data_IF_047279380084
#
_entry.id   IF_047279380084
#
_cell.length_a   1.000
_cell.length_b   1.000
_cell.length_c   1.000
_cell.angle_alpha   90.00
_cell.angle_beta   90.00
_cell.angle_gamma   90.00
#
_symmetry.space_group_name_H-M   'P 1'
#
loop_
_entity.id
_entity.type
_entity.pdbx_description
1 polymer ?
#
# COMPACT_ATOMS: atom_id res chain seq x y z
N UNK A 1 8.29 -34.35 4.92
CA UNK A 1 8.35 -32.71 5.34
C UNK A 1 9.08 -31.98 5.74
N UNK A 2 10.10 -31.13 5.03
CA UNK A 2 11.31 -31.08 6.25
C UNK A 2 10.96 -29.52 6.56
N UNK A 3 11.46 -29.26 7.95
CA UNK A 3 11.23 -27.77 8.17
C UNK A 3 12.64 -27.11 8.11
N UNK A 4 12.68 -26.41 7.19
CA UNK A 4 13.81 -25.19 7.13
C UNK A 4 14.05 -24.71 8.45
N UNK A 5 14.91 -24.85 9.02
CA UNK A 5 15.08 -24.22 10.40
C UNK A 5 16.21 -22.62 9.88
N UNK A 6 15.85 -22.15 9.67
CA UNK A 6 16.76 -20.44 9.77
C UNK A 6 15.69 -19.17 10.13
N UNK A 7 16.39 -18.28 10.59
CA UNK A 7 15.64 -16.68 10.53
C UNK A 7 15.10 -16.35 9.24
N UNK A 8 13.70 -16.40 9.04
CA UNK A 8 12.98 -15.95 7.69
C UNK A 8 13.07 -14.24 7.91
N UNK A 9 13.48 -14.07 6.67
CA UNK A 9 14.19 -12.57 6.24
C UNK A 9 12.87 -12.06 5.21
N UNK A 10 12.31 -12.43 4.33
CA UNK A 10 11.30 -12.28 3.42
C UNK A 10 10.36 -13.45 3.75
N UNK A 11 8.81 -13.14 3.80
CA UNK A 11 7.45 -14.50 3.49
C UNK A 11 7.05 -13.98 1.96
N UNK A 12 6.96 -15.78 1.66
CA UNK A 12 5.97 -15.73 1.01
C UNK A 12 5.06 -14.56 0.61
N UNK A 13 4.87 -13.87 -0.81
CA UNK A 13 3.43 -13.24 -1.44
C UNK A 13 3.74 -11.54 -0.93
N UNK A 14 5.26 -11.53 -0.18
CA UNK A 14 5.39 -9.88 0.67
C UNK A 14 5.85 -8.95 -0.33
N UNK A 15 5.39 -7.84 -0.99
CA UNK A 15 5.00 -6.65 -1.24
C UNK A 15 6.79 -6.32 -1.04
N UNK A 16 7.66 -6.20 -2.00
CA UNK A 16 8.93 -5.96 -1.58
C UNK A 16 9.13 -4.36 -2.62
N UNK A 17 7.83 -3.99 -3.37
CA UNK A 17 8.15 -2.63 -4.15
C UNK A 17 6.83 -2.48 -5.08
N UNK A 18 6.30 -1.34 -5.52
CA UNK A 18 5.61 -1.01 -6.24
C UNK A 18 5.79 0.28 -7.02
N UNK A 19 5.42 0.44 -8.35
CA UNK A 19 5.64 1.12 -9.08
C UNK A 19 5.13 1.69 -10.28
N UNK A 20 4.34 2.81 -10.86
CA UNK A 20 3.51 3.38 -11.37
C UNK A 20 4.33 3.71 -12.92
N UNK A 21 3.46 2.70 -13.86
CA UNK A 21 3.83 3.48 -15.17
C UNK A 21 2.65 3.35 -16.03
N UNK A 22 3.33 4.85 -16.22
CA UNK A 22 2.44 5.90 -17.38
C UNK A 22 1.28 5.21 -18.62
N UNK A 23 -0.09 6.07 -18.76
CA UNK A 23 -0.36 5.26 -20.15
C UNK A 23 0.63 5.59 -21.16
N UNK A 24 0.53 4.59 -22.54
CA UNK A 24 1.51 5.28 -23.67
C UNK A 24 3.14 5.17 -23.27
N UNK A 25 3.61 4.67 -22.09
CA UNK A 25 4.98 4.57 -21.70
C UNK A 25 6.02 4.09 -23.02
N UNK A 26 6.62 4.39 -23.24
CA UNK A 26 7.93 3.87 -24.10
C UNK A 26 8.35 2.74 -23.96
N UNK A 27 9.27 2.20 -24.52
CA UNK A 27 10.09 0.79 -24.21
C UNK A 27 10.73 1.13 -23.16
N UNK A 28 11.69 2.54 -23.14
CA UNK A 28 12.76 2.52 -21.98
C UNK A 28 12.16 3.36 -21.04
N UNK A 29 11.18 3.69 -21.02
CA UNK A 29 10.48 3.94 -19.92
C UNK A 29 10.06 3.11 -19.13
N UNK A 30 9.75 2.09 -19.70
CA UNK A 30 9.39 0.47 -19.08
C UNK A 30 10.34 -0.20 -18.59
N UNK A 31 11.30 0.10 -19.52
CA UNK A 31 12.64 -0.80 -19.06
C UNK A 31 13.54 0.14 -17.83
N UNK A 32 13.34 1.76 -17.81
CA UNK A 32 13.92 1.78 -16.69
C UNK A 32 13.22 1.36 -15.72
N UNK A 33 11.98 2.05 -15.23
CA UNK A 33 10.70 1.84 -14.52
C UNK A 33 10.81 0.19 -13.38
N UNK A 34 11.26 -0.87 -14.59
CA UNK A 34 11.54 -2.04 -13.93
C UNK A 34 12.97 -2.04 -13.05
N UNK A 35 13.77 -1.54 -13.76
CA UNK A 35 15.16 -1.56 -13.01
C UNK A 35 15.19 -0.60 -11.86
N UNK A 36 14.44 0.55 -11.75
CA UNK A 36 14.19 1.33 -10.63
C UNK A 36 13.39 0.31 -9.64
N UNK A 37 12.75 -0.11 -10.23
CA UNK A 37 11.79 -1.47 -9.22
C UNK A 37 12.65 -2.35 -8.02
N UNK A 38 13.33 -2.68 -9.18
CA UNK A 38 14.34 -4.23 -9.17
C UNK A 38 14.78 -3.38 -7.73
N UNK A 39 16.12 -2.26 -8.17
CA UNK A 39 17.08 -1.97 -7.37
C UNK A 39 16.22 -1.34 -5.95
N UNK A 40 15.44 -0.65 -5.79
CA UNK A 40 14.10 -0.43 -4.50
C UNK A 40 14.03 -1.28 -4.04
N UNK A 41 13.22 -2.99 -4.76
CA UNK A 41 13.40 -4.47 -3.85
C UNK A 41 14.91 -4.22 -2.68
N UNK A 42 15.87 -4.76 -4.22
CA UNK A 42 17.73 -4.99 -3.03
C UNK A 42 18.03 -3.99 -2.08
N UNK A 43 17.39 -2.65 -2.00
CA UNK A 43 17.23 -1.57 -0.85
C UNK A 43 16.58 -2.11 0.18
N UNK A 44 15.17 -2.32 -0.31
CA UNK A 44 14.71 -2.94 1.24
C UNK A 44 14.93 -4.49 2.20
N UNK A 45 15.78 -5.14 1.14
CA UNK A 45 15.84 -6.33 1.30
C UNK A 45 17.55 -6.21 1.88
N UNK A 46 18.21 -5.43 1.49
CA UNK A 46 19.37 -4.92 2.51
C UNK A 46 19.53 -4.45 3.74
N UNK A 47 18.76 -3.48 3.98
CA UNK A 47 17.71 -2.90 5.00
C UNK A 47 17.50 -4.39 6.50
N UNK A 48 16.92 -4.90 5.87
CA UNK A 48 16.49 -6.26 6.86
C UNK A 48 17.59 -7.65 7.15
N UNK A 49 18.29 -7.45 5.71
CA UNK A 49 19.28 -8.59 5.79
C UNK A 49 20.89 -8.30 6.61
N UNK A 50 20.96 -6.84 6.53
CA UNK A 50 21.94 -5.98 7.37
C UNK A 50 23.48 -6.35 6.25
N UNK A 51 22.87 -6.95 4.67
CA UNK A 51 23.75 -6.78 3.56
C UNK A 51 23.67 -5.79 2.69
N UNK A 52 25.19 -5.28 2.36
CA UNK A 52 25.31 -4.31 1.46
C UNK A 52 24.20 -4.80 0.14
N UNK A 53 23.51 -3.92 -0.67
CA UNK A 53 22.69 -3.73 -2.04
C UNK A 53 23.21 -4.68 -2.99
N UNK A 54 24.62 -4.22 -2.91
CA UNK A 54 25.34 -5.27 -4.12
C UNK A 54 25.49 -6.39 -4.22
N UNK A 55 25.36 -6.64 -2.89
CA UNK A 55 25.19 -8.29 -2.51
C UNK A 55 24.00 -8.98 -2.81
N UNK A 56 22.65 -8.28 -2.88
CA UNK A 56 21.56 -8.46 -2.66
C UNK A 56 21.00 -8.88 -4.26
N UNK A 57 20.79 -10.49 -4.47
CA UNK A 57 20.76 -11.22 -5.91
C UNK A 57 19.09 -11.90 -5.96
N UNK A 58 18.31 -10.99 -6.84
CA UNK A 58 16.96 -11.12 -6.78
C UNK A 58 17.23 -11.57 -8.12
N UNK A 59 16.44 -13.05 -8.34
CA UNK A 59 16.37 -13.97 -8.88
C UNK A 59 15.30 -13.79 -9.71
N UNK A 60 15.07 -13.50 -11.32
CA UNK A 60 13.33 -13.09 -11.63
C UNK A 60 14.45 -14.05 -13.18
N UNK A 61 12.67 -14.82 -13.92
CA UNK A 61 12.61 -15.44 -14.69
C UNK A 61 12.48 -14.17 -15.92
N UNK A 62 13.89 -14.28 -16.84
CA UNK A 62 14.39 -12.92 -17.92
C UNK A 62 12.93 -12.98 -18.67
N UNK A 63 12.92 -14.75 -18.90
CA UNK A 63 11.20 -14.17 -19.94
C UNK A 63 9.50 -13.87 -19.44
N UNK A 64 9.81 -14.30 -18.37
CA UNK A 64 8.74 -13.78 -17.62
C UNK A 64 8.57 -12.44 -17.55
N UNK A 65 9.78 -11.89 -16.63
CA UNK A 65 9.73 -10.47 -16.53
C UNK A 65 9.97 -9.55 -18.24
N UNK A 66 10.29 -9.97 -19.05
CA UNK A 66 10.17 -9.67 -20.23
C UNK A 66 8.69 -9.42 -21.16
N UNK A 67 7.44 -10.53 -20.51
CA UNK A 67 6.45 -10.67 -20.85
C UNK A 67 5.83 -9.73 -19.95
N UNK A 68 6.06 -9.35 -18.62
CA UNK A 68 5.30 -8.30 -17.95
C UNK A 68 5.84 -6.60 -18.45
N UNK A 69 7.29 -6.63 -18.83
CA UNK A 69 7.27 -5.63 -19.79
C UNK A 69 6.45 -5.12 -20.86
N UNK A 70 6.30 -6.03 -21.56
CA UNK A 70 5.35 -5.77 -22.85
C UNK A 70 3.85 -5.97 -22.86
N UNK A 71 3.70 -5.96 -21.21
CA UNK A 71 2.10 -5.68 -21.17
C UNK A 71 2.06 -4.14 -20.52
N UNK A 72 2.85 -3.34 -20.38
CA UNK A 72 3.42 -2.60 -19.96
C UNK A 72 3.53 -1.06 -21.13
N UNK A 73 4.08 -1.52 -22.31
CA UNK A 73 4.75 -1.15 -23.44
C UNK A 73 3.53 -0.33 -24.37
N UNK A 74 3.74 1.10 -24.74
CA UNK A 74 2.38 1.81 -25.01
C UNK A 74 1.05 1.11 -24.55
N UNK A 75 0.87 0.67 -23.65
CA UNK A 75 -0.20 0.24 -22.85
C UNK A 75 -1.45 1.49 -22.81
N UNK A 76 -2.83 1.62 -23.52
CA UNK A 76 -3.43 2.73 -23.43
C UNK A 76 -4.12 2.80 -22.07
N UNK A 77 -4.31 1.86 -20.90
CA UNK A 77 -4.46 2.22 -20.11
C UNK A 77 -3.51 2.89 -18.80
N UNK A 78 -3.73 3.27 -17.57
CA UNK A 78 -2.08 3.80 -16.99
C UNK A 78 -1.89 2.29 -15.93
N UNK A 79 -1.08 1.43 -15.72
CA UNK A 79 -0.47 0.43 -15.19
C UNK A 79 0.34 1.03 -13.76
N UNK A 80 0.51 -0.07 -13.05
CA UNK A 80 1.22 -0.31 -11.84
C UNK A 80 1.77 -1.96 -11.98
N UNK A 81 3.28 -1.82 -11.24
CA UNK A 81 3.66 -3.05 -11.42
C UNK A 81 4.36 -3.46 -9.93
N UNK A 82 4.09 -4.31 -9.43
CA UNK A 82 4.66 -5.11 -7.69
C UNK A 82 5.55 -6.01 -8.29
N UNK A 83 6.72 -5.71 -7.78
CA UNK A 83 7.44 -7.29 -6.98
C UNK A 83 7.51 -7.34 -5.97
N UNK A 84 6.90 -9.01 -6.11
CA UNK A 84 6.60 -9.29 -4.73
C UNK A 84 7.77 -11.11 -4.64
N UNK A 85 7.94 -11.45 -3.11
CA UNK A 85 8.58 -12.48 -3.02
C UNK A 85 7.74 -13.83 -3.52
N UNK A 86 8.78 -14.44 -4.41
CA UNK A 86 8.57 -15.86 -4.44
C UNK A 86 8.15 -17.14 -3.53
N UNK A 87 8.63 -16.86 -2.36
CA UNK A 87 9.15 -18.45 -1.57
C UNK A 87 9.26 -17.21 -0.39
N UNK A 88 9.34 -18.09 0.74
CA UNK A 88 10.05 -17.45 2.15
C UNK A 88 11.91 -17.69 1.92
N UNK A 89 12.13 -16.66 2.32
CA UNK A 89 13.80 -16.25 1.76
C UNK A 89 14.33 -16.79 3.50
N UNK A 90 14.85 -17.59 3.65
CA UNK A 90 15.80 -17.55 5.22
C UNK A 90 17.40 -16.32 4.94
N UNK A 91 17.41 -15.94 5.76
CA UNK A 91 18.89 -15.10 6.11
C UNK A 91 19.76 -15.68 5.47
N UNK A 92 20.86 -15.10 4.01
CA UNK A 92 21.43 -15.78 3.53
C UNK A 92 21.29 -16.42 1.88
N UNK A 93 20.19 -16.73 2.31
CA UNK A 93 19.77 -17.26 0.77
C UNK A 93 19.03 -16.48 -0.24
N UNK A 94 19.40 -16.53 -2.10
CA UNK A 94 19.03 -15.56 -2.49
C UNK A 94 17.85 -15.90 -2.60
N UNK A 95 17.58 -14.61 -3.03
CA UNK A 95 15.84 -13.92 -3.03
C UNK A 95 14.75 -14.16 -4.46
N UNK A 96 14.47 -14.95 -4.74
CA UNK A 96 13.22 -15.36 -5.72
C UNK A 96 12.06 -14.43 -5.45
N UNK A 97 11.67 -13.43 -6.80
CA UNK A 97 10.75 -12.22 -6.56
C UNK A 97 9.93 -12.49 -8.16
N UNK A 98 8.96 -12.24 -8.20
CA UNK A 98 8.18 -11.81 -9.48
C UNK A 98 7.44 -10.97 -9.57
N UNK A 99 7.23 -10.30 -10.67
CA UNK A 99 6.59 -9.29 -11.12
C UNK A 99 4.73 -8.68 -11.26
N UNK A 100 4.30 -8.56 -11.04
CA UNK A 100 3.04 -8.79 -11.33
C UNK A 100 2.58 -7.49 -11.50
N UNK A 101 1.46 -7.29 -12.80
CA UNK A 101 1.47 -6.04 -13.90
C UNK A 101 -0.36 -5.50 -13.53
N UNK A 102 -1.13 -4.64 -12.99
CA UNK A 102 -2.00 -4.36 -12.89
C UNK A 102 -2.49 -2.96 -13.73
N UNK A 103 -3.82 -3.12 -13.84
CA UNK A 103 -4.70 -1.56 -13.72
C UNK A 103 -4.68 -0.57 -13.17
N UNK A 104 -4.33 0.41 -13.33
CA UNK A 104 -4.00 1.30 -12.31
C UNK A 104 -5.28 2.41 -12.73
N UNK A 105 -6.38 2.37 -12.12
CA UNK A 105 -7.84 3.37 -11.86
C UNK A 105 -7.94 4.72 -10.93
N UNK A 106 -7.97 5.40 -11.15
CA UNK A 106 -8.49 6.32 -9.94
C UNK A 106 -9.85 5.79 -9.07
N UNK A 107 -9.75 5.44 -7.98
CA UNK A 107 -10.94 5.10 -7.38
C UNK A 107 -11.67 6.15 -6.34
N UNK A 108 -10.42 7.08 -6.02
CA UNK A 108 -11.30 8.15 -5.00
C UNK A 108 -10.44 9.74 -5.55
N UNK A 109 -11.29 10.72 -5.74
CA UNK A 109 -11.32 12.20 -5.94
C UNK A 109 -10.39 13.01 -4.78
N UNK A 110 -9.73 13.69 -5.26
CA UNK A 110 -9.01 14.29 -3.77
C UNK A 110 -10.30 15.48 -3.33
N UNK A 111 -10.06 15.28 -1.62
CA UNK A 111 -11.66 15.89 -1.09
C UNK A 111 -12.94 15.16 -1.36
N UNK A 112 -12.83 13.53 -1.62
CA UNK A 112 -14.11 13.13 -1.48
C UNK A 112 -14.22 12.44 -0.49
N UNK A 113 -15.48 12.35 0.28
CA UNK A 113 -15.99 12.10 1.82
C UNK A 113 -15.69 10.49 1.38
N UNK A 114 -14.99 9.70 2.08
CA UNK A 114 -15.17 8.27 2.02
C UNK A 114 -15.91 7.79 3.48
N UNK A 115 -16.46 8.81 4.15
CA UNK A 115 -17.21 7.71 5.71
C UNK A 115 -17.34 9.18 6.36
N UNK A 116 -18.60 9.03 6.95
CA UNK A 116 -19.07 10.07 7.55
C UNK A 116 -20.02 9.20 8.83
N UNK A 117 -19.97 9.53 10.07
CA UNK A 117 -20.27 9.38 11.37
C UNK A 117 -20.46 10.30 12.87
N UNK A 118 -21.79 10.04 13.30
CA UNK A 118 -21.83 10.94 14.51
C UNK A 118 -21.35 10.51 15.54
N UNK A 119 -20.31 11.77 16.25
CA UNK A 119 -19.64 11.41 17.78
C UNK A 119 -21.21 11.64 18.54
N UNK A 120 -21.20 10.91 19.61
CA UNK A 120 -22.07 12.11 20.59
C UNK A 120 -21.02 11.58 22.34
N UNK A 121 -20.90 12.54 22.75
CA UNK A 121 -20.01 12.54 23.73
C UNK A 121 -20.44 11.81 25.16
N UNK A 122 -19.40 10.95 25.76
CA UNK A 122 -19.69 10.41 26.41
C UNK A 122 -20.77 9.02 26.18
N UNK A 123 -20.45 8.82 24.88
CA UNK A 123 -21.04 7.19 24.52
C UNK A 123 -20.27 6.00 23.96
N UNK A 124 -18.89 6.63 24.83
CA UNK A 124 -18.20 5.54 24.50
C UNK A 124 -16.46 6.12 24.64
N UNK A 125 -15.81 5.48 24.03
CA UNK A 125 -14.52 5.87 23.60
C UNK A 125 -13.92 6.14 22.36
N UNK A 126 -13.51 7.43 22.60
CA UNK A 126 -12.85 7.89 21.36
C UNK A 126 -11.95 7.07 20.11
N UNK A 127 -11.08 6.90 21.03
CA UNK A 127 -9.87 6.08 19.87
C UNK A 127 -10.20 4.92 19.32
N UNK A 128 -11.33 4.23 20.42
CA UNK A 128 -12.45 2.75 19.98
C UNK A 128 -13.61 3.51 18.28
N UNK A 129 -13.77 4.60 18.99
CA UNK A 129 -14.36 5.18 17.71
C UNK A 129 -13.82 5.31 16.59
N UNK A 130 -13.20 5.57 16.45
CA UNK A 130 -11.98 6.35 15.95
C UNK A 130 -11.44 5.06 14.59
N UNK A 131 -11.24 4.30 15.27
CA UNK A 131 -10.58 2.94 14.63
C UNK A 131 -11.73 1.91 13.96
N UNK A 132 -12.50 1.77 14.56
CA UNK A 132 -14.09 1.76 14.04
C UNK A 132 -14.18 2.24 12.71
N UNK A 133 -13.93 3.49 12.55
CA UNK A 133 -14.51 4.38 11.43
C UNK A 133 -13.26 4.08 10.73
N UNK A 134 -11.89 3.85 10.41
CA UNK A 134 -10.44 3.45 9.39
C UNK A 134 -11.19 2.47 9.46
N UNK A 135 -11.19 1.31 10.00
CA UNK A 135 -11.59 -0.13 9.42
C UNK A 135 -12.57 -0.18 8.35
N UNK A 136 -14.28 0.69 8.61
CA UNK A 136 -15.00 0.98 7.60
C UNK A 136 -14.46 1.31 6.55
N UNK A 137 -13.23 2.41 6.22
CA UNK A 137 -12.79 2.84 4.73
C UNK A 137 -11.93 1.86 4.56
N UNK A 138 -11.10 0.72 5.26
CA UNK A 138 -10.48 0.22 5.13
C UNK A 138 -11.45 -1.18 4.09
N UNK A 139 -12.35 -1.69 4.56
CA UNK A 139 -13.46 -2.68 3.83
C UNK A 139 -13.85 -1.62 2.79
N UNK A 140 -14.35 -0.60 2.80
CA UNK A 140 -14.88 0.43 1.64
C UNK A 140 -14.38 0.41 0.63
N UNK A 141 -12.78 0.62 0.35
CA UNK A 141 -11.70 0.89 -0.34
C UNK A 141 -11.40 -0.43 -0.63
N UNK A 142 -11.36 -1.58 -0.18
CA UNK A 142 -11.14 -2.65 -0.63
C UNK A 142 -12.33 -3.03 -1.61
N UNK A 143 -13.03 -2.96 -1.63
CA UNK A 143 -14.59 -2.92 -1.85
C UNK A 143 -14.65 -2.19 -3.30
N UNK A 144 -14.38 -1.09 -3.24
CA UNK A 144 -14.32 -0.24 -4.63
C UNK A 144 -13.35 -0.15 -5.35
N UNK A 145 -12.10 -1.08 -4.49
CA UNK A 145 -10.90 -1.55 -6.01
C UNK A 145 -9.55 -0.93 -5.49
N UNK A 146 -9.46 -0.62 -4.18
CA UNK A 146 -8.26 -0.22 -3.98
C UNK A 146 -7.26 -1.62 -3.92
N UNK A 147 -6.44 -1.64 -3.90
CA UNK A 147 -5.80 -3.02 -3.74
C UNK A 147 -4.64 -3.35 -2.52
N UNK A 148 -5.07 -4.03 -1.51
CA UNK A 148 -4.65 -3.98 -0.31
C UNK A 148 -3.43 -4.22 -0.01
N UNK A 149 -2.76 -3.90 0.51
CA UNK A 149 -1.06 -5.05 1.17
C UNK A 149 -1.53 -6.10 1.51
N UNK A 150 -0.80 -7.19 1.10
CA UNK A 150 -0.98 -8.47 0.81
C UNK A 150 -0.60 -9.21 2.58
N UNK A 151 0.42 -8.25 3.25
CA UNK A 151 0.96 -9.08 4.48
C UNK A 151 0.04 -7.93 5.20
N UNK A 152 -0.56 -7.11 5.55
CA UNK A 152 -1.54 -6.28 6.21
C UNK A 152 -2.53 -6.08 6.19
N UNK A 153 -3.22 -6.28 4.95
CA UNK A 153 -4.52 -6.49 4.15
C UNK A 153 -4.97 -4.91 4.48
N UNK A 154 -4.12 -3.87 4.60
CA UNK A 154 -4.18 -2.46 4.81
C UNK A 154 -4.28 -1.69 3.37
N UNK A 155 -5.36 -0.90 3.15
CA UNK A 155 -4.57 0.13 2.15
C UNK A 155 -4.58 1.30 2.22
N UNK A 156 -4.05 1.76 3.41
CA UNK A 156 -3.65 2.84 3.74
C UNK A 156 -3.23 3.17 5.20
N UNK A 157 -2.54 3.84 5.51
CA UNK A 157 -1.62 4.12 6.92
C UNK A 157 -2.54 5.88 7.13
N UNK A 158 -2.85 6.24 8.44
CA UNK A 158 -3.16 7.66 8.80
C UNK A 158 -1.87 8.01 9.37
N UNK A 159 -1.22 9.22 9.62
CA UNK A 159 -0.30 9.95 10.48
C UNK A 159 -1.08 9.59 12.08
N UNK A 160 -0.04 9.04 12.80
CA UNK A 160 -0.20 9.19 14.47
C UNK A 160 -0.81 10.35 15.24
N UNK A 161 -0.28 11.10 14.98
CA UNK A 161 -0.09 12.54 14.93
C UNK A 161 -1.58 13.02 15.14
N UNK A 162 -2.14 12.99 13.52
CA UNK A 162 -3.36 13.32 13.21
C UNK A 162 -4.32 12.59 13.66
N UNK A 163 -4.22 11.17 13.73
CA UNK A 163 -4.76 10.31 15.03
C UNK A 163 -5.37 10.77 16.11
N UNK A 164 -4.68 10.65 16.90
CA UNK A 164 -4.00 11.10 18.13
C UNK A 164 -4.94 13.38 18.62
N UNK A 165 -4.79 13.66 17.32
CA UNK A 165 -5.38 15.45 18.02
C UNK A 165 -7.04 14.92 17.42
N UNK A 166 -7.09 14.18 16.66
CA UNK A 166 -8.60 13.98 16.50
C UNK A 166 -9.35 13.01 17.94
N UNK A 167 -8.70 12.27 18.60
CA UNK A 167 -9.38 11.65 19.75
C UNK A 167 -9.50 12.75 20.99
N UNK A 168 -8.17 13.63 20.91
CA UNK A 168 -8.47 14.79 21.66
C UNK A 168 -9.58 15.74 21.69
N UNK A 169 -9.53 16.09 19.93
CA UNK A 169 -10.76 16.61 19.78
C UNK A 169 -12.08 16.39 19.96
N UNK A 170 -12.16 15.31 19.88
CA UNK A 170 -13.81 14.33 20.50
C UNK A 170 -13.97 14.23 21.72
N UNK A 171 -12.87 14.17 22.39
CA UNK A 171 -12.96 13.96 24.15
C UNK A 171 -13.35 15.36 24.77
N UNK A 172 -13.04 16.39 24.01
CA UNK A 172 -13.31 18.11 24.33
C UNK A 172 -15.29 18.61 23.79
N UNK A 173 -15.60 17.96 22.71
CA UNK A 173 -16.82 18.42 22.58
C UNK A 173 -17.75 17.79 23.50
N UNK A 174 -18.62 18.99 23.67
CA UNK A 174 -20.05 18.78 24.64
C UNK A 174 -20.86 18.32 23.95
N UNK A 175 -21.13 18.75 22.65
CA UNK A 175 -22.02 18.45 21.81
C UNK A 175 -22.13 16.86 20.66
N UNK A 176 -23.07 16.74 20.03
CA UNK A 176 -23.15 15.44 19.07
C UNK A 176 -22.24 16.16 17.86
N UNK A 177 -21.23 15.85 17.33
CA UNK A 177 -20.50 16.69 15.93
C UNK A 177 -20.19 15.35 14.93
N UNK A 178 -20.84 15.71 13.78
CA UNK A 178 -20.11 14.59 12.76
C UNK A 178 -18.88 14.61 12.49
N UNK A 179 -18.37 13.33 12.57
CA UNK A 179 -16.76 12.71 12.17
C UNK A 179 -16.83 12.85 10.53
N UNK A 180 -16.50 13.26 9.66
CA UNK A 180 -16.54 12.99 8.13
C UNK A 180 -14.74 12.45 8.04
N UNK A 181 -14.53 11.16 7.40
CA UNK A 181 -13.23 11.25 6.61
C UNK A 181 -13.14 11.27 4.87
N UNK A 182 -12.15 12.17 4.89
CA UNK A 182 -11.78 12.88 3.55
C UNK A 182 -10.47 12.55 3.29
N UNK A 183 -10.46 12.22 1.57
CA UNK A 183 -9.22 11.94 1.20
C UNK A 183 -8.23 13.05 1.05
N UNK A 184 -7.07 13.27 0.79
CA UNK A 184 -5.66 14.07 0.65
C UNK A 184 -5.90 14.58 -0.70
N UNK A 185 -5.69 13.48 -1.27
CA UNK A 185 -5.38 13.06 -2.47
C UNK A 185 -5.77 12.53 -4.03
N UNK A 186 -6.06 12.49 -5.28
CA UNK A 186 -6.37 11.17 -6.09
C UNK A 186 -5.43 10.22 -5.36
N UNK A 187 -6.74 8.97 -5.42
CA UNK A 187 -6.45 7.74 -4.97
C UNK A 187 -6.84 7.14 -5.87
N UNK A 188 -5.77 5.87 -6.55
CA UNK A 188 -5.31 5.36 -7.40
C UNK A 188 -5.92 3.79 -7.04
N UNK A 189 -6.02 2.57 -7.35
CA UNK A 189 -6.31 1.54 -7.18
C UNK A 189 -4.75 0.89 -5.96
N UNK A 190 -3.67 1.36 -6.42
CA UNK A 190 -2.76 0.47 -6.18
C UNK A 190 -2.50 1.22 -4.90
N UNK A 191 -3.26 2.30 -4.58
CA UNK A 191 -3.03 3.18 -2.99
C UNK A 191 -1.56 4.09 -2.67
N UNK A 192 -1.42 4.39 -1.78
CA UNK A 192 -2.07 4.45 -0.50
C UNK A 192 -3.38 5.42 -0.18
N UNK A 193 -4.65 4.62 0.24
CA UNK A 193 -5.63 5.55 0.87
C UNK A 193 -5.22 6.74 2.04
N UNK A 194 -5.01 7.55 1.58
CA UNK A 194 -4.56 8.89 2.47
C UNK A 194 -5.71 9.91 2.64
N UNK A 195 -6.41 9.87 4.10
CA UNK A 195 -6.99 10.62 4.33
C UNK A 195 -6.84 11.46 5.99
N UNK A 196 -7.72 11.99 6.09
CA UNK A 196 -7.72 12.98 7.49
C UNK A 196 -9.07 12.78 7.99
N UNK A 197 -9.87 13.36 9.37
CA UNK A 197 -10.57 13.72 9.83
C UNK A 197 -11.12 15.11 9.73
N UNK A 198 -12.34 15.65 9.44
CA UNK A 198 -12.93 16.29 9.90
C UNK A 198 -14.22 16.26 10.65
N UNK A 199 -13.65 17.42 11.83
CA UNK A 199 -14.69 17.35 13.14
C UNK A 199 -15.97 18.58 12.99
N UNK A 200 -17.17 18.56 12.69
CA UNK A 200 -17.74 19.78 12.13
C UNK A 200 -19.50 19.60 13.38
N UNK A 201 -19.80 20.55 14.00
CA UNK A 201 -20.68 20.79 15.18
C UNK A 201 -22.12 20.38 14.24
N UNK A 202 -22.90 19.67 14.59
CA UNK A 202 -24.64 19.56 13.91
C UNK A 202 -24.96 20.81 14.28
#
# INVERSE_FOLDING_TARGET
MQVRSGRIAVFAGELLGQQVIERKSSKEDVESAFEELHHRAEMVLSLRTGKPAEEIVLGVDPETEKKKMDECINAPARKFVRIIADANILLGEDVRVRYEVYDSRLVYENGEVVAQRTWVPNSGDAESFLHSLLAEVNRRAVAEGIMPDAASGKVGAMDATDFFDAVEELQKVEKAVDVTVITLDDIYTEGPVRIKFHITTL
#
